data_IF_404296076997
#
_entry.id   IF_404296076997
#
_cell.length_a   1.000
_cell.length_b   1.000
_cell.length_c   1.000
_cell.angle_alpha   90.00
_cell.angle_beta   90.00
_cell.angle_gamma   90.00
#
_symmetry.space_group_name_H-M   'P 1'
#
loop_
_entity.id
_entity.type
_entity.pdbx_description
1 polymer ?
#
# COMPACT_ATOMS: atom_id res chain seq x y z
N UNK A 1 -0.33 1.57 0.17
CA UNK A 1 0.32 0.96 -1.04
C UNK A 1 1.02 1.66 -1.85
N UNK A 2 1.76 1.81 -2.81
CA UNK A 2 2.08 2.47 -4.15
C UNK A 2 1.27 2.23 -5.45
N UNK A 3 1.31 3.25 -6.12
CA UNK A 3 0.47 2.95 -7.72
C UNK A 3 0.56 1.49 -8.49
N UNK A 4 1.78 1.04 -8.69
CA UNK A 4 1.92 0.15 -9.05
C UNK A 4 1.42 -1.34 -8.51
N UNK A 5 1.75 -1.24 -6.80
CA UNK A 5 1.16 -2.41 -6.07
C UNK A 5 -0.80 -2.14 -6.40
N UNK A 6 -1.64 -1.35 -6.47
CA UNK A 6 -2.80 -1.25 -6.45
C UNK A 6 -3.33 -1.29 -7.91
N UNK A 7 -2.62 -1.46 -9.26
CA UNK A 7 -2.91 -1.85 -10.37
C UNK A 7 -2.58 -3.38 -10.04
N UNK A 8 -1.67 -3.95 -9.76
CA UNK A 8 -1.49 -5.67 -9.90
C UNK A 8 -2.76 -6.01 -9.07
N UNK A 9 -3.00 -5.19 -7.40
CA UNK A 9 -4.13 -5.97 -7.09
C UNK A 9 -5.23 -6.37 -7.25
N UNK A 10 -5.54 -5.28 -8.20
CA UNK A 10 -6.97 -5.28 -9.12
C UNK A 10 -6.55 -6.01 -9.94
N UNK A 11 -5.72 -6.34 -10.81
CA UNK A 11 -5.25 -7.28 -11.62
C UNK A 11 -5.57 -8.29 -11.32
N UNK A 12 -4.71 -8.77 -10.19
CA UNK A 12 -4.98 -10.28 -9.36
C UNK A 12 -6.73 -10.30 -8.90
N UNK A 13 -7.28 -9.07 -8.55
CA UNK A 13 -8.70 -9.29 -8.08
C UNK A 13 -9.88 -9.78 -9.25
N UNK A 14 -9.56 -9.43 -10.10
CA UNK A 14 -10.30 -9.57 -11.49
C UNK A 14 -10.00 -10.45 -12.86
N UNK A 15 -9.13 -10.98 -12.98
CA UNK A 15 -8.19 -11.73 -13.72
C UNK A 15 -7.70 -13.07 -12.90
N UNK A 16 -7.46 -13.15 -11.41
CA UNK A 16 -6.12 -14.05 -11.35
C UNK A 16 -4.74 -13.68 -11.39
N UNK A 17 -4.39 -13.20 -12.03
CA UNK A 17 -2.82 -12.61 -12.52
C UNK A 17 -2.68 -11.56 -12.74
N UNK A 18 -1.50 -11.29 -12.45
CA UNK A 18 -0.81 -9.75 -12.95
C UNK A 18 -0.81 -9.64 -15.03
N UNK A 19 -1.26 -8.69 -15.69
CA UNK A 19 -1.48 -8.49 -17.19
C UNK A 19 0.11 -8.47 -17.48
N UNK A 20 1.46 -8.09 -17.11
CA UNK A 20 2.10 -7.20 -17.70
C UNK A 20 3.22 -8.46 -18.03
N UNK A 21 3.64 -8.41 -19.43
CA UNK A 21 4.81 -8.78 -19.93
C UNK A 21 5.67 -7.94 -20.29
N UNK A 22 6.64 -7.14 -19.39
CA UNK A 22 7.08 -5.81 -19.79
C UNK A 22 8.36 -5.84 -20.74
N UNK A 23 9.27 -7.18 -21.09
CA UNK A 23 10.04 -6.88 -22.14
C UNK A 23 9.44 -6.97 -23.11
N UNK A 24 8.78 -7.48 -23.63
CA UNK A 24 7.82 -7.62 -25.04
C UNK A 24 6.96 -6.60 -25.18
N UNK A 25 6.79 -5.96 -24.29
CA UNK A 25 5.60 -4.58 -24.48
C UNK A 25 6.19 -3.34 -24.79
N UNK A 26 7.45 -3.27 -24.16
CA UNK A 26 8.13 -2.25 -24.58
C UNK A 26 8.88 -1.84 -25.78
N UNK A 27 8.48 -3.46 -26.52
CA UNK A 27 9.50 -3.42 -28.36
C UNK A 27 8.19 -2.57 -29.07
N UNK A 28 7.28 -3.10 -28.66
CA UNK A 28 5.78 -2.59 -29.90
C UNK A 28 5.31 -1.33 -29.48
N UNK A 29 5.41 -0.68 -27.69
CA UNK A 29 4.52 0.21 -26.38
C UNK A 29 3.22 -0.42 -26.45
N UNK A 30 3.18 -1.50 -26.54
CA UNK A 30 2.34 -1.76 -25.96
C UNK A 30 1.99 -2.53 -24.32
N UNK A 31 2.98 -1.96 -23.83
CA UNK A 31 3.18 -2.46 -22.23
C UNK A 31 2.73 -1.32 -21.82
N UNK A 32 1.93 -1.61 -20.27
CA UNK A 32 0.99 -0.75 -20.07
C UNK A 32 -0.35 -0.26 -20.83
N UNK A 33 -0.77 -0.54 -21.81
CA UNK A 33 -1.81 0.15 -22.93
C UNK A 33 -3.19 -0.91 -22.60
N UNK A 34 -2.82 -2.13 -21.42
CA UNK A 34 -4.75 -2.14 -21.00
C UNK A 34 -5.89 -1.38 -20.56
N UNK A 35 -6.62 -1.33 -21.45
CA UNK A 35 -7.49 -0.92 -21.53
C UNK A 35 -8.55 -0.98 -20.51
N UNK A 36 -9.01 -2.49 -20.04
CA UNK A 36 -9.60 -2.43 -18.81
C UNK A 36 -9.31 -2.07 -17.59
N UNK A 37 -8.02 -2.45 -17.22
CA UNK A 37 -7.12 -1.91 -15.84
C UNK A 37 -7.30 -0.72 -15.80
N UNK A 38 -7.17 0.52 -17.42
CA UNK A 38 -6.84 1.64 -17.00
C UNK A 38 -8.27 2.46 -16.78
N UNK A 39 -9.51 1.91 -17.36
CA UNK A 39 -10.54 2.38 -16.92
C UNK A 39 -10.72 1.97 -15.90
N UNK A 40 -10.56 0.97 -15.15
CA UNK A 40 -11.58 0.94 -13.82
C UNK A 40 -10.33 1.49 -12.73
N UNK A 41 -8.63 1.64 -12.99
CA UNK A 41 -8.46 2.72 -11.96
C UNK A 41 -9.00 4.13 -12.01
N UNK A 42 -8.62 4.63 -13.35
CA UNK A 42 -9.15 5.68 -13.39
C UNK A 42 -10.84 6.47 -13.49
N UNK A 43 -11.49 5.76 -13.43
CA UNK A 43 -12.99 5.67 -12.85
C UNK A 43 -12.90 5.50 -11.64
N UNK A 44 -11.81 4.75 -10.80
CA UNK A 44 -11.99 5.11 -9.33
C UNK A 44 -11.23 6.39 -8.81
N UNK A 45 -10.36 6.17 -9.74
CA UNK A 45 -9.59 8.39 -9.20
C UNK A 45 -10.95 9.34 -9.61
N UNK A 46 -12.01 8.86 -10.24
CA UNK A 46 -12.88 10.39 -10.62
C UNK A 46 -13.51 9.93 -9.72
N UNK A 47 -14.67 8.59 -9.34
CA UNK A 47 -15.20 8.76 -7.95
C UNK A 47 -14.97 8.96 -6.89
N UNK A 48 -13.60 8.64 -6.60
CA UNK A 48 -12.86 9.17 -5.22
C UNK A 48 -12.75 10.70 -5.66
N UNK A 49 -12.42 10.84 -6.10
CA UNK A 49 -12.29 12.65 -6.01
C UNK A 49 -14.22 12.68 -5.94
N UNK A 50 -14.99 12.48 -6.89
CA UNK A 50 -16.28 13.12 -6.42
C UNK A 50 -16.77 12.76 -5.06
N UNK A 51 -16.76 11.63 -4.58
CA UNK A 51 -17.23 11.15 -3.33
C UNK A 51 -16.49 11.67 -2.22
N UNK A 52 -15.38 12.79 -2.16
CA UNK A 52 -13.93 12.59 -1.32
C UNK A 52 -13.90 11.72 -0.83
N UNK A 53 -13.70 10.59 -0.93
CA UNK A 53 -12.74 9.51 -0.31
C UNK A 53 -11.48 9.27 -0.89
N UNK A 54 -10.73 8.10 -0.53
CA UNK A 54 -9.18 7.92 -0.75
C UNK A 54 -9.70 7.11 -1.90
N UNK A 55 -7.90 6.92 -2.97
CA UNK A 55 -8.15 6.08 -3.88
C UNK A 55 -8.32 4.51 -3.40
N UNK A 56 -7.79 3.93 -2.41
CA UNK A 56 -7.37 2.93 -2.10
C UNK A 56 -9.37 2.30 -1.58
N UNK A 57 -9.87 3.21 -0.57
CA UNK A 57 -10.95 2.92 -0.06
C UNK A 57 -12.06 2.53 -1.11
N UNK A 58 -11.76 3.58 -2.23
CA UNK A 58 -12.88 3.30 -3.59
C UNK A 58 -12.32 2.24 -4.58
N UNK A 59 -11.15 1.81 -4.59
CA UNK A 59 -10.85 1.01 -5.52
C UNK A 59 -11.44 -0.52 -4.88
N UNK A 60 -11.22 -1.09 -3.84
CA UNK A 60 -11.87 -2.33 -2.69
C UNK A 60 -13.17 -1.78 -3.03
N UNK A 61 -13.84 -1.15 -2.73
CA UNK A 61 -15.38 -1.10 -2.97
C UNK A 61 -16.05 -1.23 -3.90
N UNK A 62 -15.34 -0.60 -4.92
CA UNK A 62 -15.46 -1.31 -6.56
C UNK A 62 -14.79 -2.54 -6.79
N UNK A 63 -14.27 -3.40 -6.56
CA UNK A 63 -13.81 -4.79 -6.90
C UNK A 63 -15.00 -5.38 -5.92
N UNK A 64 -15.57 -5.21 -4.82
CA UNK A 64 -16.28 -5.80 -4.14
C UNK A 64 -17.65 -5.38 -4.81
N UNK A 65 -18.23 -4.29 -5.10
CA UNK A 65 -19.17 -3.99 -6.42
C UNK A 65 -19.53 -4.40 -7.49
N UNK A 66 -18.36 -5.03 -8.09
CA UNK A 66 -18.38 -5.60 -9.48
C UNK A 66 -18.17 -7.24 -9.01
N UNK A 67 -18.19 -7.31 -7.89
CA UNK A 67 -18.29 -9.03 -7.84
C UNK A 67 -17.00 -9.88 -8.02
N UNK A 68 -15.61 -8.93 -8.31
CA UNK A 68 -14.81 -9.60 -8.65
C UNK A 68 -14.40 -10.94 -8.48
N UNK A 69 -13.71 -11.66 -9.49
CA UNK A 69 -14.22 -13.07 -9.19
C UNK A 69 -13.39 -13.73 -8.29
N UNK A 70 -11.97 -13.10 -8.12
CA UNK A 70 -10.81 -13.12 -7.33
C UNK A 70 -10.23 -12.29 -6.27
N UNK A 71 -11.74 -11.89 -5.32
CA UNK A 71 -11.65 -10.09 -4.12
C UNK A 71 -11.32 -10.67 -2.65
N UNK A 72 -11.34 -12.37 -2.83
CA UNK A 72 -10.48 -12.96 -1.60
C UNK A 72 -9.37 -12.68 -1.46
N UNK A 73 -8.32 -12.63 -2.77
CA UNK A 73 -7.19 -12.26 -2.43
C UNK A 73 -6.62 -11.26 -2.64
N UNK A 74 -7.39 -10.64 -2.77
CA UNK A 74 -7.24 -8.81 -2.96
C UNK A 74 -7.29 -8.00 -1.50
N UNK A 75 -6.11 -7.32 -1.13
CA UNK A 75 -5.60 -6.31 0.22
C UNK A 75 -6.61 -5.64 -0.44
N UNK A 76 -6.90 -4.63 -1.50
CA UNK A 76 -8.08 -3.44 -1.53
C UNK A 76 -9.15 -3.96 -1.08
N UNK A 77 -9.64 -4.78 -1.74
CA UNK A 77 -11.23 -5.83 -1.28
C UNK A 77 -11.21 -6.32 -0.22
N UNK A 78 -10.40 -6.90 0.31
CA UNK A 78 -10.20 -7.53 2.16
C UNK A 78 -10.63 -6.11 3.01
N UNK A 79 -9.60 -5.31 2.01
CA UNK A 79 -9.88 -4.19 3.48
C UNK A 79 -10.94 -3.37 3.56
N UNK A 80 -11.75 -3.64 2.30
CA UNK A 80 -13.11 -2.58 2.34
C UNK A 80 -13.90 -3.53 2.57
N UNK A 81 -13.80 -4.77 2.91
CA UNK A 81 -14.67 -5.95 3.56
C UNK A 81 -14.76 -5.86 4.66
N UNK A 82 -13.17 -5.44 6.03
CA UNK A 82 -13.04 -5.62 7.13
C UNK A 82 -13.37 -3.91 7.27
N UNK A 83 -13.28 -3.28 6.63
CA UNK A 83 -13.01 -1.78 7.61
C UNK A 83 -12.39 -0.84 7.69
N UNK A 84 -11.38 -1.77 7.03
CA UNK A 84 -9.74 -1.27 7.43
C UNK A 84 -9.47 -0.02 6.24
N UNK A 85 -8.81 1.29 6.63
CA UNK A 85 -8.38 1.77 5.48
C UNK A 85 -7.47 1.50 4.54
N UNK A 86 -7.47 1.07 3.34
CA UNK A 86 -6.52 1.54 2.44
C UNK A 86 -5.96 2.50 1.67
N UNK A 87 -5.37 2.71 1.40
CA UNK A 87 -4.27 4.10 1.42
C UNK A 87 -3.91 3.41 -0.19
N UNK A 88 -3.44 4.07 -1.38
CA UNK A 88 -3.06 4.36 -2.46
C UNK A 88 -2.26 5.33 -2.60
N UNK A 89 -0.58 5.84 -2.76
CA UNK A 89 0.11 6.71 -2.95
C UNK A 89 1.00 6.76 -4.59
N UNK A 90 -0.17 7.36 -5.13
CA UNK A 90 0.13 7.73 -6.85
C UNK A 90 1.16 8.01 -7.27
N UNK A 91 2.55 7.87 -7.54
CA UNK A 91 3.85 8.38 -8.03
C UNK A 91 2.95 8.84 -9.44
N UNK A 92 2.94 10.31 -10.26
CA UNK A 92 2.55 10.67 -11.19
C UNK A 92 3.77 10.09 -12.30
N UNK A 93 3.06 9.78 -13.29
CA UNK A 93 3.96 9.61 -14.56
C UNK A 93 4.22 8.11 -14.31
N UNK A 94 4.43 7.47 -13.53
CA UNK A 94 4.99 5.70 -13.12
C UNK A 94 4.28 4.93 -13.57
N UNK A 95 2.35 5.02 -13.14
CA UNK A 95 1.88 3.96 -13.12
C UNK A 95 1.41 3.65 -14.59
N UNK A 96 1.12 2.75 -15.41
CA UNK A 96 0.42 2.50 -16.38
C UNK A 96 -0.35 2.83 -16.58
N UNK A 97 -1.71 3.25 -15.99
CA UNK A 97 -2.92 4.03 -16.37
C UNK A 97 -2.81 5.31 -16.70
N UNK A 98 -1.38 6.05 -16.82
CA UNK A 98 -1.26 7.41 -16.85
C UNK A 98 -1.38 7.73 -18.13
N UNK A 99 -1.00 6.87 -18.98
CA UNK A 99 -1.21 6.61 -20.77
C UNK A 99 -2.32 6.96 -21.05
N UNK A 100 -3.11 6.39 -20.37
CA UNK A 100 -4.78 6.17 -20.86
C UNK A 100 -5.01 7.61 -21.19
N UNK A 101 -6.06 8.05 -22.26
CA UNK A 101 -7.08 9.61 -22.30
C UNK A 101 -7.87 9.75 -21.16
N UNK A 102 -8.16 8.84 -20.35
CA UNK A 102 -9.14 8.59 -18.91
C UNK A 102 -8.37 9.30 -17.57
N UNK A 103 -6.93 9.55 -17.77
CA UNK A 103 -6.10 9.39 -16.89
C UNK A 103 -6.70 11.22 -16.28
N UNK A 104 -7.92 11.56 -15.49
CA UNK A 104 -8.08 12.84 -14.72
C UNK A 104 -6.47 13.10 -14.00
N UNK A 105 -5.80 13.88 -14.22
CA UNK A 105 -4.48 14.22 -12.92
C UNK A 105 -4.87 15.08 -12.05
N UNK A 106 -6.21 16.02 -12.34
CA UNK A 106 -6.89 15.73 -10.66
C UNK A 106 -7.34 15.48 -10.30
N UNK A 107 -7.92 14.49 -10.88
CA UNK A 107 -8.80 13.16 -9.44
C UNK A 107 -7.61 12.52 -9.15
N UNK A 108 -6.88 12.17 -10.17
CA UNK A 108 -5.79 11.38 -9.43
C UNK A 108 -5.07 12.40 -8.05
N UNK A 109 -4.73 13.12 -8.30
CA UNK A 109 -4.03 13.83 -7.53
C UNK A 109 -4.79 14.76 -6.13
N UNK A 110 -5.92 14.54 -6.34
CA UNK A 110 -6.98 14.89 -5.17
C UNK A 110 -7.05 13.40 -4.53
N UNK A 111 -7.66 12.36 -4.74
CA UNK A 111 -7.72 11.13 -4.05
C UNK A 111 -6.08 10.37 -3.48
N UNK A 112 -5.04 11.05 -4.26
CA UNK A 112 -4.28 10.56 -3.83
C UNK A 112 -3.58 11.24 -2.56
N UNK A 113 -3.78 12.39 -2.74
CA UNK A 113 -3.36 13.43 -1.64
C UNK A 113 -4.54 13.12 -0.24
N UNK A 114 -5.88 12.85 -0.71
CA UNK A 114 -6.68 12.14 0.53
C UNK A 114 -6.55 11.18 1.10
N UNK A 115 -5.73 10.12 0.33
CA UNK A 115 -5.05 8.58 0.88
C UNK A 115 -3.81 9.36 1.82
N UNK A 116 -2.97 10.11 1.63
CA UNK A 116 -2.42 10.59 2.33
C UNK A 116 -2.56 11.18 3.93
N UNK A 117 -3.38 11.95 3.62
CA UNK A 117 -4.46 12.74 4.63
C UNK A 117 -4.66 11.48 5.69
N UNK A 118 -5.32 10.56 5.32
CA UNK A 118 -5.76 9.00 6.05
C UNK A 118 -4.52 8.56 6.14
N UNK A 119 -3.45 8.29 5.78
CA UNK A 119 -2.71 7.61 6.38
C UNK A 119 -1.61 8.52 7.66
N UNK A 120 -1.87 9.54 7.74
CA UNK A 120 -1.24 10.88 8.71
C UNK A 120 -2.06 10.48 9.65
N UNK A 121 -3.78 10.41 9.75
CA UNK A 121 -4.68 10.36 10.84
C UNK A 121 -3.84 8.55 11.15
N UNK A 122 -3.83 8.09 10.61
CA UNK A 122 -3.74 6.35 11.19
C UNK A 122 -2.09 6.52 12.41
N UNK A 123 -0.94 7.11 11.60
CA UNK A 123 0.27 7.68 12.01
C UNK A 123 0.09 7.62 13.11
N UNK A 124 -0.71 8.82 13.25
CA UNK A 124 -0.99 9.71 14.37
C UNK A 124 -1.36 8.96 15.87
N UNK A 125 -1.98 7.77 15.73
CA UNK A 125 -2.32 6.36 16.39
C UNK A 125 -1.21 5.46 16.31
N UNK A 126 0.00 5.66 16.23
CA UNK A 126 1.03 4.51 15.80
C UNK A 126 1.91 4.28 17.00
N UNK A 127 1.46 5.16 18.76
CA UNK A 127 2.14 5.03 19.55
C UNK A 127 2.40 3.77 20.22
N UNK A 128 3.20 2.94 20.58
CA UNK A 128 3.61 1.27 20.62
C UNK A 128 2.97 0.58 19.40
N UNK A 129 2.52 0.76 18.43
CA UNK A 129 1.98 0.04 17.47
C UNK A 129 3.53 -0.55 16.91
N UNK A 130 3.00 -1.21 15.26
CA UNK A 130 3.99 -1.39 14.46
C UNK A 130 3.30 -0.67 12.78
N UNK A 131 4.98 -0.49 11.62
CA UNK A 131 4.91 -0.55 10.60
C UNK A 131 5.65 -1.22 10.50
N UNK A 132 5.44 -1.51 8.78
CA UNK A 132 5.96 -2.73 7.97
C UNK A 132 6.06 -2.22 6.73
N UNK A 133 7.63 -1.95 6.19
CA UNK A 133 7.41 -1.24 4.99
C UNK A 133 8.08 -2.56 4.33
N UNK A 134 7.43 -3.03 2.74
CA UNK A 134 7.52 -4.24 2.48
C UNK A 134 7.40 -4.06 0.61
N UNK A 135 8.88 -3.83 0.51
CA UNK A 135 9.12 -3.90 -1.21
C UNK A 135 9.10 -2.62 -1.59
N UNK A 136 9.23 -1.38 -0.74
CA UNK A 136 9.16 0.12 -1.51
C UNK A 136 10.27 0.11 -0.79
N UNK A 137 11.31 0.46 -1.76
CA UNK A 137 12.90 1.11 -1.73
C UNK A 137 12.62 2.77 -1.88
N UNK A 138 11.62 3.41 -2.21
CA UNK A 138 11.19 4.84 -2.00
C UNK A 138 9.70 5.27 -1.94
N UNK A 139 8.83 4.80 -2.40
CA UNK A 139 7.32 6.27 -2.23
C UNK A 139 6.76 6.05 -1.10
N UNK A 140 7.10 4.65 -0.24
CA UNK A 140 6.70 4.41 0.63
C UNK A 140 7.15 4.78 1.97
N UNK A 141 8.49 4.68 2.40
CA UNK A 141 9.85 5.28 3.11
C UNK A 141 9.35 7.01 3.27
N UNK A 142 9.23 7.44 2.18
CA UNK A 142 9.02 8.80 1.94
C UNK A 142 7.40 9.23 2.41
N UNK A 143 6.58 8.55 1.95
CA UNK A 143 5.14 8.88 2.73
C UNK A 143 5.06 8.75 3.72
N UNK A 144 5.36 7.41 4.46
CA UNK A 144 5.65 7.39 5.92
C UNK A 144 6.25 8.42 6.41
N UNK A 145 7.78 8.55 6.07
CA UNK A 145 8.31 9.54 6.96
C UNK A 145 7.46 11.33 7.05
N UNK A 146 6.53 11.43 6.02
CA UNK A 146 5.84 12.78 6.06
C UNK A 146 4.83 12.17 6.76
N UNK A 147 3.99 11.61 6.57
CA UNK A 147 2.90 10.91 7.38
C UNK A 147 3.26 11.12 8.90
N UNK A 148 4.10 10.55 9.52
CA UNK A 148 5.36 10.63 11.07
C UNK A 148 5.64 12.18 10.99
N UNK A 149 5.96 12.90 10.58
CA UNK A 149 6.23 14.57 10.58
C UNK A 149 5.02 15.41 10.91
N UNK A 150 3.99 15.13 9.71
CA UNK A 150 2.84 15.73 10.09
C UNK A 150 2.02 15.57 11.24
N UNK A 151 2.04 13.98 11.90
CA UNK A 151 1.27 13.17 12.86
C UNK A 151 2.30 13.88 14.41
N UNK A 152 3.38 14.11 14.52
CA UNK A 152 4.36 14.61 15.48
C UNK A 152 4.07 15.90 15.58
N UNK A 153 3.86 17.11 14.32
CA UNK A 153 4.05 18.42 14.15
C UNK A 153 2.45 18.64 15.16
N UNK A 154 1.66 17.89 14.37
CA UNK A 154 0.41 18.41 15.46
C UNK A 154 0.01 17.93 16.59
N UNK A 155 1.36 17.91 17.43
CA UNK A 155 1.73 16.76 19.06
C UNK A 155 1.23 15.62 18.94
N UNK A 156 0.94 15.13 18.21
CA UNK A 156 0.89 13.55 18.73
C UNK A 156 2.30 12.70 19.38
N UNK A 157 1.94 12.21 20.02
CA UNK A 157 3.50 11.05 20.96
C UNK A 157 3.51 10.06 20.34
N UNK A 158 3.86 10.15 18.99
CA UNK A 158 4.12 9.20 18.08
C UNK A 158 5.58 8.16 18.44
N UNK A 159 5.86 7.55 19.31
CA UNK A 159 7.02 6.92 19.04
C UNK A 159 6.91 5.89 20.11
N UNK A 160 7.88 4.72 20.46
CA UNK A 160 8.14 3.36 21.17
C UNK A 160 7.41 2.45 20.13
N UNK A 161 6.64 2.37 19.13
CA UNK A 161 6.81 1.62 18.01
C UNK A 161 7.72 0.37 17.34
N UNK A 162 7.13 -0.67 16.97
CA UNK A 162 8.18 -1.49 16.35
C UNK A 162 8.23 -1.22 14.27
N UNK A 163 9.14 -0.70 13.76
CA UNK A 163 9.36 -0.66 12.44
C UNK A 163 10.33 -1.89 11.94
N UNK A 164 9.98 -2.50 10.58
CA UNK A 164 10.18 -3.63 9.88
C UNK A 164 10.37 -3.09 8.62
N UNK A 165 11.43 -3.16 7.73
CA UNK A 165 11.49 -3.31 6.57
C UNK A 165 11.81 -4.54 5.53
N UNK A 166 11.06 -5.24 4.43
CA UNK A 166 11.06 -6.43 3.78
C UNK A 166 11.66 -5.93 2.69
N UNK A 167 12.85 -6.70 2.16
CA UNK A 167 13.18 -6.32 0.98
C UNK A 167 14.29 -7.32 0.74
N UNK A 168 14.25 -7.80 -0.79
CA UNK A 168 15.09 -8.31 -1.34
C UNK A 168 16.79 -7.70 -1.36
N UNK A 169 16.71 -6.47 -0.94
CA UNK A 169 18.22 -5.80 -1.00
C UNK A 169 17.93 -4.66 0.20
N UNK A 170 19.13 -4.41 0.55
CA UNK A 170 19.05 -3.07 1.73
C UNK A 170 19.55 -1.57 0.71
N UNK A 171 18.12 -1.22 1.11
CA UNK A 171 18.30 0.42 0.36
C UNK A 171 18.68 1.34 1.42
N UNK A 172 19.25 2.54 1.26
CA UNK A 172 19.43 3.47 1.93
C UNK A 172 18.08 4.19 2.89
N UNK A 173 17.07 4.32 1.59
CA UNK A 173 15.85 4.76 2.21
C UNK A 173 15.17 4.25 3.20
N UNK A 174 14.59 3.12 3.25
CA UNK A 174 14.08 2.03 3.62
C UNK A 174 14.96 2.08 5.57
N UNK A 175 16.02 1.85 5.12
CA UNK A 175 16.79 1.77 7.13
C UNK A 175 16.74 2.80 7.35
N UNK A 176 16.58 3.98 6.36
CA UNK A 176 16.81 5.26 7.02
C UNK A 176 16.25 6.04 7.53
N UNK A 177 14.80 6.09 7.10
CA UNK A 177 13.94 6.99 7.15
C UNK A 177 12.37 5.96 7.50
N UNK A 178 12.65 4.79 7.47
CA UNK A 178 11.36 3.91 8.18
C UNK A 178 12.13 3.28 9.38
N UNK A 179 13.14 2.29 9.43
CA UNK A 179 13.89 1.98 10.36
C UNK A 179 14.43 2.68 11.47
N UNK A 180 15.68 3.28 10.80
CA UNK A 180 16.83 4.12 12.12
C UNK A 180 15.77 5.43 13.13
N UNK A 181 15.93 6.05 11.61
CA UNK A 181 15.24 7.52 12.26
C UNK A 181 14.22 7.67 12.80
N UNK A 182 12.62 6.83 12.67
CA UNK A 182 11.42 7.22 12.98
C UNK A 182 11.41 6.37 14.80
N UNK A 183 12.32 5.19 14.42
CA UNK A 183 12.33 4.48 16.00
C UNK A 183 13.85 5.01 16.93
N UNK A 184 14.32 6.04 16.15
CA UNK A 184 15.44 6.63 17.49
C UNK A 184 14.85 7.35 18.76
N UNK A 185 15.40 6.75 19.54
CA UNK A 185 15.01 6.94 21.16
C UNK A 185 14.05 5.70 21.78
N UNK A 186 12.75 5.49 21.82
CA UNK A 186 11.78 4.64 21.94
C UNK A 186 11.17 4.29 20.66
N UNK A 187 11.66 3.17 20.86
CA UNK A 187 11.12 2.05 19.73
C UNK A 187 11.85 1.15 19.08
N UNK A 188 11.48 0.22 18.22
CA UNK A 188 12.37 -1.27 17.75
C UNK A 188 12.44 -1.19 16.10
N UNK A 189 13.71 -0.43 15.99
CA UNK A 189 13.69 -1.20 14.26
C UNK A 189 14.78 -2.31 13.77
N UNK A 190 14.21 -2.59 12.50
CA UNK A 190 14.68 -4.58 12.11
C UNK A 190 14.24 -3.86 10.94
N UNK A 191 15.85 -4.58 10.31
CA UNK A 191 15.91 -4.25 8.61
C UNK A 191 15.77 -6.08 8.37
N UNK A 192 14.93 -6.23 7.19
CA UNK A 192 15.65 -7.97 7.05
C UNK A 192 15.37 -7.61 5.06
N UNK A 193 16.71 -8.34 4.99
CA UNK A 193 16.97 -8.70 3.77
C UNK A 193 16.84 -10.01 2.83
N UNK A 194 16.38 -10.56 2.17
CA UNK A 194 15.47 -11.90 1.74
C UNK A 194 14.53 -11.90 0.70
N UNK A 195 14.14 -12.76 0.14
CA UNK A 195 13.15 -13.01 -0.75
C UNK A 195 11.64 -12.92 0.14
N UNK A 196 10.89 -12.30 -0.83
CA UNK A 196 9.48 -11.82 -0.17
C UNK A 196 8.92 -12.74 0.12
N UNK A 197 8.63 -13.96 -1.00
CA UNK A 197 8.22 -15.41 -0.80
C UNK A 197 8.87 -16.06 -0.07
N UNK A 198 10.10 -15.74 0.84
CA UNK A 198 9.93 -16.63 2.30
C UNK A 198 9.81 -15.65 3.09
N UNK A 199 10.29 -14.69 3.24
CA UNK A 199 10.17 -13.78 4.60
C UNK A 199 8.31 -13.43 4.96
N UNK A 200 7.59 -13.03 4.03
CA UNK A 200 6.71 -12.92 4.14
C UNK A 200 5.50 -14.23 4.98
N UNK A 201 5.50 -15.18 4.14
CA UNK A 201 5.06 -16.43 4.79
C UNK A 201 5.50 -16.78 5.88
N UNK A 202 7.12 -16.86 6.32
CA UNK A 202 7.81 -16.48 7.37
C UNK A 202 7.26 -15.93 9.01
N UNK A 203 7.08 -14.57 8.68
CA UNK A 203 6.30 -13.43 9.51
C UNK A 203 4.74 -14.07 9.61
N UNK A 204 3.67 -14.34 8.91
CA UNK A 204 2.36 -14.64 9.13
C UNK A 204 2.62 -16.20 9.69
N UNK A 205 3.26 -17.07 9.61
CA UNK A 205 3.17 -18.17 10.13
C UNK A 205 3.53 -18.09 11.80
N UNK A 206 4.81 -17.47 11.93
CA UNK A 206 5.17 -17.00 13.33
C UNK A 206 4.24 -16.31 14.05
N UNK A 207 3.71 -15.14 13.84
CA UNK A 207 2.08 -14.08 13.72
C UNK A 207 1.24 -15.57 14.21
N UNK A 208 0.64 -16.26 13.48
CA UNK A 208 -0.48 -17.09 13.25
C UNK A 208 -0.17 -18.35 14.96
N UNK A 209 0.79 -18.74 14.57
CA UNK A 209 1.63 -19.40 15.84
C UNK A 209 1.53 -18.59 17.52
N UNK A 210 1.34 -17.49 17.59
CA UNK A 210 1.83 -16.24 18.26
C UNK A 210 0.21 -16.17 18.75
N UNK A 211 -0.54 -16.28 18.04
CA UNK A 211 -1.61 -15.64 18.44
C UNK A 211 -2.37 -16.82 18.94
N UNK A 212 -2.31 -17.92 18.46
CA UNK A 212 -3.05 -19.63 18.55
C UNK A 212 -2.38 -19.41 19.86
N UNK A 213 -1.02 -19.76 20.05
CA UNK A 213 -0.56 -19.53 21.73
C UNK A 213 -1.21 -18.52 22.52
N UNK A 214 -1.50 -17.53 22.72
CA UNK A 214 -2.17 -16.38 23.09
C UNK A 214 -3.66 -16.74 23.43
N UNK A 215 -4.63 -17.31 22.37
CA UNK A 215 -5.84 -17.63 22.35
C UNK A 215 -6.01 -19.10 23.71
N UNK A 216 -5.16 -20.40 23.64
CA UNK A 216 -5.31 -21.51 23.86
C UNK A 216 -4.44 -21.17 25.52
N UNK A 217 -3.78 -20.09 25.52
CA UNK A 217 -3.20 -20.38 27.46
C UNK A 217 -4.08 -19.79 28.46
N UNK A 218 -5.09 -20.13 28.52
CA UNK A 218 -6.33 -19.32 29.88
C UNK A 218 -7.12 -20.80 30.18
N UNK A 219 -6.42 -21.78 30.20
CA UNK A 219 -6.82 -23.05 30.87
C UNK A 219 -6.43 -23.29 32.34
#
# INVERSE_FOLDING_TARGET
>A
MNGSAAIHDVEVARNGRTSEIVEEGLKDGTFGMARETAEFLNTAADRAAGAETGLGETLGTMLLEEGAPHASVSLLASAAAAGVPATVHVALGTDIVHQHPGAHGEAIGASSLRDFRILAARVAALEGGTVLNVGSAVLMPEVFLKALTVARNLGHGVDGFTAANFDMLRHYRPVTNVVRRPTAGRGWGVDLAGHHEILIPLLTAVLADRLDVAQGGGG
#
